data_IF_366403246859
#
_entry.id   IF_366403246859
#
_cell.length_a   1.000
_cell.length_b   1.000
_cell.length_c   1.000
_cell.angle_alpha   90.00
_cell.angle_beta   90.00
_cell.angle_gamma   90.00
#
_symmetry.space_group_name_H-M   'P 1'
#
loop_
_entity.id
_entity.type
_entity.pdbx_description
1 polymer ?
#
# COMPACT_ATOMS: atom_id res chain seq x y z
N UNK A 1 4.24 -11.55 -7.15
CA UNK A 1 3.64 -11.36 -6.47
C UNK A 1 3.59 -9.56 -6.73
N UNK A 2 2.24 -9.26 -6.68
CA UNK A 2 2.57 -7.90 -7.39
C UNK A 2 2.37 -6.74 -5.79
N UNK A 3 3.09 -5.86 -6.26
CA UNK A 3 3.64 -4.66 -5.30
C UNK A 3 2.81 -3.70 -5.69
N UNK A 4 2.83 -2.65 -4.79
CA UNK A 4 1.79 -0.89 -5.43
C UNK A 4 3.19 -0.59 -5.87
N UNK A 5 4.13 -0.90 -6.52
CA UNK A 5 5.66 -0.39 -7.55
C UNK A 5 4.51 -0.67 -8.97
N UNK A 6 4.04 -1.58 -9.43
CA UNK A 6 3.75 -2.28 -10.22
C UNK A 6 2.08 -1.75 -10.75
N UNK A 7 1.63 -0.97 -9.94
CA UNK A 7 0.06 -1.04 -9.95
C UNK A 7 0.80 0.26 -10.88
N UNK A 8 -0.38 0.68 -12.07
CA UNK A 8 -0.20 2.03 -12.87
C UNK A 8 -1.10 2.82 -12.56
N UNK A 9 -0.48 4.11 -12.71
CA UNK A 9 -0.90 5.48 -12.37
C UNK A 9 -2.60 5.44 -13.22
N UNK A 10 -3.61 5.67 -12.00
CA UNK A 10 -4.91 5.32 -12.44
C UNK A 10 -5.43 4.22 -12.16
N UNK A 11 -4.62 3.17 -11.44
CA UNK A 11 -5.34 1.90 -10.95
C UNK A 11 -5.79 1.92 -9.85
N UNK A 12 -6.43 1.05 -8.92
CA UNK A 12 -6.75 0.55 -8.00
C UNK A 12 -6.26 -0.96 -7.75
N UNK A 13 -5.94 -1.20 -5.75
CA UNK A 13 -5.23 -2.08 -5.39
C UNK A 13 -5.53 -2.71 -3.88
N UNK A 14 -5.86 -3.82 -3.62
CA UNK A 14 -6.08 -4.09 -2.33
C UNK A 14 -5.09 -4.57 -1.48
N UNK A 15 -4.95 -3.80 -0.07
CA UNK A 15 -4.12 -4.62 0.42
C UNK A 15 -3.86 -5.78 0.79
N UNK A 16 -3.07 -6.66 0.88
CA UNK A 16 -3.08 -7.86 1.49
C UNK A 16 -2.16 -8.22 2.06
N UNK A 17 -1.13 -7.50 2.56
CA UNK A 17 0.03 -7.93 3.64
C UNK A 17 0.97 -6.73 3.75
N UNK A 18 1.77 -6.11 4.85
CA UNK A 18 2.76 -5.27 5.11
C UNK A 18 3.97 -5.93 4.64
N UNK A 19 4.70 -5.72 4.00
CA UNK A 19 6.35 -6.55 4.33
C UNK A 19 6.89 -5.30 4.78
N UNK A 20 7.53 -5.81 5.42
CA UNK A 20 9.06 -5.19 6.05
C UNK A 20 8.94 -5.12 7.50
N UNK A 21 9.48 -4.12 8.64
CA UNK A 21 9.79 -4.89 9.87
C UNK A 21 9.56 -3.21 10.66
N UNK A 22 9.76 -2.63 12.34
CA UNK A 22 10.41 -1.47 12.49
C UNK A 22 9.20 -0.40 12.24
N UNK A 23 9.78 0.70 12.17
CA UNK A 23 9.16 2.24 12.48
C UNK A 23 8.63 2.35 10.62
N UNK A 24 9.66 2.00 9.79
CA UNK A 24 8.60 1.71 8.30
C UNK A 24 6.74 1.17 8.54
N UNK A 25 6.79 -0.12 8.73
CA UNK A 25 5.86 -0.93 9.02
C UNK A 25 4.91 0.15 10.13
N UNK A 26 4.88 0.19 10.83
CA UNK A 26 4.59 1.33 11.69
C UNK A 26 3.76 2.08 11.30
N UNK A 27 4.45 3.41 10.54
CA UNK A 27 3.87 4.58 9.90
C UNK A 27 3.31 4.15 8.76
N UNK A 28 3.44 3.21 7.77
CA UNK A 28 2.38 2.67 7.16
C UNK A 28 0.91 2.44 7.59
N UNK A 29 1.17 1.94 8.84
CA UNK A 29 -0.29 1.58 9.77
C UNK A 29 -0.60 3.15 10.11
N UNK A 30 0.31 3.57 10.57
CA UNK A 30 -0.01 5.00 11.05
C UNK A 30 -1.10 5.97 9.94
N UNK A 31 -0.39 5.86 8.97
CA UNK A 31 -0.93 6.24 7.54
C UNK A 31 -2.60 5.55 6.99
N UNK A 32 -2.89 4.67 8.08
CA UNK A 32 -4.30 4.20 7.84
C UNK A 32 -4.38 2.76 6.53
N UNK A 33 -2.88 2.73 5.78
CA UNK A 33 -2.59 1.47 4.98
C UNK A 33 -2.17 0.13 5.72
N UNK A 34 -3.62 -0.58 6.05
CA UNK A 34 -3.82 -1.89 6.50
C UNK A 34 -4.38 -2.77 5.44
N UNK A 35 -4.90 -3.84 6.12
CA UNK A 35 -4.93 -5.24 5.10
C UNK A 35 -6.47 -5.10 4.94
N UNK A 36 -6.78 -4.93 3.96
CA UNK A 36 -8.25 -4.91 3.02
C UNK A 36 -8.33 -3.69 2.35
N UNK A 37 -7.81 -2.90 2.92
CA UNK A 37 -7.57 -0.89 2.22
C UNK A 37 -7.51 -1.28 1.01
N UNK A 38 -8.64 -0.73 -0.04
CA UNK A 38 -8.23 0.03 -1.27
C UNK A 38 -7.31 1.23 -1.38
N UNK A 39 -6.36 1.00 -2.25
CA UNK A 39 -5.51 2.19 -2.78
C UNK A 39 -5.56 2.55 -4.02
N UNK A 40 -5.84 3.75 -4.50
CA UNK A 40 -5.85 4.53 -5.63
C UNK A 40 -4.78 4.82 -5.98
N UNK A 41 -3.94 4.85 -7.27
CA UNK A 41 -2.71 5.48 -7.78
C UNK A 41 -2.71 6.73 -8.29
N UNK A 42 -2.25 7.66 -7.81
CA UNK A 42 -2.39 9.18 -8.42
C UNK A 42 -1.14 9.40 -8.69
N UNK A 43 -0.92 10.04 -9.61
CA UNK A 43 -0.10 11.01 -9.85
C UNK A 43 0.21 12.22 -9.68
N UNK A 44 1.01 12.91 -9.04
CA UNK A 44 0.87 14.03 -8.38
C UNK A 44 2.26 15.11 -8.87
#
# INVERSE_FOLDING_TARGET
MKTLREVPVGGSAKVKKLHGEGAIKRRIMDMGLTKGVEVYVRKV
#
